data_IF_755634799611
#
_entry.id   IF_755634799611
#
_cell.length_a   1.000
_cell.length_b   1.000
_cell.length_c   1.000
_cell.angle_alpha   90.00
_cell.angle_beta   90.00
_cell.angle_gamma   90.00
#
_symmetry.space_group_name_H-M   'P 1'
#
loop_
_entity.id
_entity.type
_entity.pdbx_description
1 polymer ?
#
# COMPACT_ATOMS: atom_id res chain seq x y z
N UNK A 1 37.14 -41.00 -46.81
CA UNK A 1 35.95 -40.43 -46.39
C UNK A 1 35.10 -40.61 -45.85
N UNK A 2 34.93 -40.76 -44.13
CA UNK A 2 34.01 -41.91 -43.60
C UNK A 2 32.52 -41.13 -43.75
N UNK A 3 31.94 -42.00 -44.45
CA UNK A 3 30.32 -41.81 -44.02
C UNK A 3 29.30 -42.59 -42.93
N UNK A 4 29.26 -41.10 -42.46
CA UNK A 4 28.50 -41.53 -40.93
C UNK A 4 27.00 -41.73 -41.50
N UNK A 5 26.35 -43.39 -41.45
CA UNK A 5 25.22 -43.53 -41.52
C UNK A 5 23.91 -42.72 -41.24
N UNK A 6 22.81 -42.58 -41.70
CA UNK A 6 21.89 -41.12 -41.71
C UNK A 6 21.42 -41.41 -40.24
N UNK A 7 21.52 -43.01 -39.77
CA UNK A 7 20.62 -42.87 -38.42
C UNK A 7 21.56 -42.09 -37.56
N UNK A 8 22.72 -42.22 -37.07
CA UNK A 8 23.58 -41.75 -36.42
C UNK A 8 23.78 -40.28 -36.66
N UNK A 9 23.67 -39.56 -37.60
CA UNK A 9 23.51 -38.21 -37.57
C UNK A 9 21.96 -37.59 -37.42
N UNK A 10 20.92 -38.36 -37.14
CA UNK A 10 19.77 -38.24 -36.83
C UNK A 10 19.68 -38.32 -35.01
N UNK A 11 20.28 -39.32 -35.15
CA UNK A 11 20.82 -39.66 -33.33
C UNK A 11 21.68 -38.25 -32.67
N UNK A 12 22.47 -37.31 -33.61
CA UNK A 12 23.25 -36.80 -32.78
C UNK A 12 22.39 -35.38 -32.65
N UNK A 13 21.19 -35.02 -33.80
CA UNK A 13 20.34 -34.09 -33.65
C UNK A 13 19.58 -34.40 -32.45
N UNK A 14 18.47 -35.58 -32.44
CA UNK A 14 17.90 -35.69 -31.50
C UNK A 14 18.48 -35.17 -30.11
N UNK A 15 19.63 -35.77 -29.29
CA UNK A 15 20.36 -35.39 -29.00
C UNK A 15 20.43 -33.83 -27.99
N UNK A 16 21.22 -33.32 -29.07
CA UNK A 16 21.45 -31.86 -29.33
C UNK A 16 20.48 -31.18 -28.73
N UNK A 17 18.49 -31.50 -29.82
CA UNK A 17 17.95 -30.90 -29.54
C UNK A 17 17.27 -31.26 -27.76
N UNK A 18 17.27 -32.52 -26.75
CA UNK A 18 17.27 -32.54 -25.91
C UNK A 18 18.14 -31.99 -24.90
N UNK A 19 19.05 -31.61 -25.28
CA UNK A 19 20.32 -30.87 -24.25
C UNK A 19 19.80 -29.17 -24.33
N UNK A 20 19.30 -29.03 -25.55
CA UNK A 20 18.88 -27.64 -25.50
C UNK A 20 17.54 -27.60 -24.99
N UNK A 21 16.74 -28.14 -24.92
CA UNK A 21 15.08 -28.30 -23.78
C UNK A 21 15.65 -28.04 -22.84
N UNK A 22 16.47 -29.23 -22.44
CA UNK A 22 16.74 -29.29 -20.91
C UNK A 22 17.42 -27.63 -19.82
N UNK A 23 18.12 -27.56 -21.24
CA UNK A 23 19.12 -26.01 -20.72
C UNK A 23 17.84 -24.70 -20.53
N UNK A 24 16.98 -24.77 -21.47
CA UNK A 24 15.80 -23.83 -21.43
C UNK A 24 15.03 -24.13 -20.43
N UNK A 25 14.61 -25.30 -19.97
CA UNK A 25 13.76 -25.82 -18.80
C UNK A 25 14.32 -25.40 -17.75
N UNK A 26 15.38 -25.84 -17.37
CA UNK A 26 16.29 -25.51 -15.93
C UNK A 26 16.14 -23.45 -15.94
N UNK A 27 16.50 -22.88 -16.84
CA UNK A 27 16.62 -21.74 -16.99
C UNK A 27 15.20 -21.37 -16.41
N UNK A 28 14.37 -21.73 -17.05
CA UNK A 28 12.69 -21.59 -16.59
C UNK A 28 12.62 -21.68 -15.07
N UNK A 29 12.95 -23.45 -14.72
CA UNK A 29 12.45 -22.93 -12.89
C UNK A 29 13.77 -22.24 -12.46
N UNK A 30 14.88 -21.85 -12.44
CA UNK A 30 15.50 -20.79 -11.70
C UNK A 30 14.97 -19.46 -11.94
N UNK A 31 14.14 -19.10 -13.03
CA UNK A 31 13.75 -17.54 -13.11
C UNK A 31 12.48 -18.06 -12.27
N UNK A 32 11.81 -18.84 -12.27
CA UNK A 32 9.95 -19.61 -11.46
C UNK A 32 10.44 -19.28 -9.69
N UNK A 33 11.94 -19.94 -9.76
CA UNK A 33 12.56 -20.36 -8.07
C UNK A 33 12.85 -18.28 -7.34
N UNK A 34 13.24 -17.72 -8.19
CA UNK A 34 13.92 -16.47 -8.24
C UNK A 34 12.50 -15.47 -8.28
N UNK A 35 11.73 -15.73 -8.66
CA UNK A 35 10.52 -14.73 -8.52
C UNK A 35 9.59 -15.41 -7.38
N UNK A 36 9.40 -16.26 -7.01
CA UNK A 36 8.66 -17.61 -5.97
C UNK A 36 9.43 -17.51 -4.54
N UNK A 37 10.47 -17.59 -5.13
CA UNK A 37 11.25 -17.49 -3.00
C UNK A 37 11.30 -15.65 -2.77
N UNK A 38 10.73 -15.52 -1.63
CA UNK A 38 10.91 -14.31 -1.28
C UNK A 38 12.20 -13.44 -1.00
N UNK A 39 13.14 -14.13 -0.31
CA UNK A 39 14.62 -13.92 -0.10
C UNK A 39 15.30 -13.66 -1.25
N UNK A 40 14.56 -14.64 -2.65
CA UNK A 40 15.63 -14.29 -3.88
C UNK A 40 14.68 -13.19 -5.04
N UNK A 41 13.56 -13.00 -4.28
CA UNK A 41 12.43 -12.23 -5.34
C UNK A 41 12.90 -10.88 -5.48
N UNK A 42 13.61 -10.10 -7.02
CA UNK A 42 14.25 -9.18 -6.89
C UNK A 42 12.68 -8.24 -7.34
N UNK A 43 12.03 -7.35 -6.11
CA UNK A 43 11.20 -6.31 -6.74
C UNK A 43 11.99 -4.85 -6.88
N UNK A 44 11.27 -4.42 -7.65
CA UNK A 44 11.39 -2.91 -8.19
C UNK A 44 10.82 -1.81 -6.95
N UNK A 45 10.52 -2.51 -5.86
CA UNK A 45 9.99 -1.83 -4.54
C UNK A 45 10.76 -0.76 -4.11
N UNK A 46 10.40 0.64 -3.81
CA UNK A 46 11.59 1.49 -3.45
C UNK A 46 10.54 2.25 -2.13
N UNK A 47 11.15 2.43 -1.23
CA UNK A 47 10.94 2.77 0.28
C UNK A 47 11.78 4.31 0.33
N UNK A 48 10.68 5.40 0.47
CA UNK A 48 11.10 6.74 0.75
C UNK A 48 10.54 7.58 2.04
N UNK A 49 11.75 7.76 2.98
CA UNK A 49 10.84 8.36 4.29
C UNK A 49 11.23 9.34 4.01
N UNK A 50 9.97 10.65 4.52
CA UNK A 50 10.72 11.82 3.93
C UNK A 50 10.37 12.72 5.65
N UNK A 51 11.75 13.48 5.88
CA UNK A 51 11.41 14.16 7.83
C UNK A 51 10.78 15.28 7.25
N UNK A 52 9.80 15.83 7.67
CA UNK A 52 9.44 17.20 7.16
C UNK A 52 8.40 17.93 8.62
N UNK A 53 9.02 19.15 8.77
CA UNK A 53 9.07 19.88 10.01
C UNK A 53 7.24 20.66 9.87
N UNK A 54 6.14 19.57 9.94
CA UNK A 54 5.22 20.79 9.44
C UNK A 54 3.79 20.46 10.57
N UNK A 55 2.93 21.77 10.73
CA UNK A 55 1.92 21.80 11.76
C UNK A 55 1.06 22.34 10.87
N UNK A 56 -0.42 20.91 10.51
CA UNK A 56 -1.52 21.22 10.23
C UNK A 56 -2.19 22.42 10.86
N UNK A 57 -2.89 22.76 10.01
CA UNK A 57 -3.23 23.83 10.44
C UNK A 57 -5.08 23.92 10.46
N UNK A 58 -5.06 23.26 9.30
CA UNK A 58 -7.41 22.48 9.67
C UNK A 58 -7.33 21.63 10.95
N UNK A 59 -8.33 21.91 11.32
CA UNK A 59 -9.16 21.06 12.19
C UNK A 59 -9.13 19.34 11.83
N UNK A 60 -8.05 18.68 12.59
CA UNK A 60 -7.62 16.98 12.28
C UNK A 60 -9.25 16.76 12.36
N UNK A 61 -10.19 17.05 13.21
CA UNK A 61 -11.82 15.94 12.95
C UNK A 61 -12.61 16.79 11.54
N UNK A 62 -12.15 17.85 11.21
CA UNK A 62 -12.66 18.35 9.78
C UNK A 62 -11.95 17.76 8.26
N UNK A 63 -12.67 16.55 8.17
CA UNK A 63 -12.20 14.97 7.27
C UNK A 63 -11.94 16.33 5.96
N UNK A 64 -12.76 17.09 5.91
CA UNK A 64 -12.53 17.93 4.03
C UNK A 64 -11.68 18.88 4.04
N UNK A 65 -11.57 19.29 4.97
CA UNK A 65 -10.29 20.92 4.99
C UNK A 65 -8.54 19.99 5.32
N UNK A 66 -9.22 18.90 6.22
CA UNK A 66 -7.53 18.26 6.58
C UNK A 66 -7.14 17.35 5.10
N UNK A 67 -8.20 16.96 4.10
CA UNK A 67 -8.06 16.31 3.06
C UNK A 67 -7.65 17.13 2.16
N UNK A 68 -7.77 18.57 1.86
CA UNK A 68 -7.51 19.59 1.27
C UNK A 68 -5.82 19.94 1.44
N UNK A 69 -6.00 19.86 2.90
CA UNK A 69 -4.31 20.70 3.32
C UNK A 69 -3.19 19.27 3.18
N UNK A 70 -3.56 18.35 3.07
CA UNK A 70 -2.78 17.17 3.33
C UNK A 70 -2.57 16.52 1.69
N UNK A 71 -3.30 16.88 0.82
CA UNK A 71 -3.57 16.31 -0.09
C UNK A 71 -2.28 17.13 -0.88
N UNK A 72 -2.72 18.61 -0.94
CA UNK A 72 -1.88 19.59 -1.27
C UNK A 72 -0.49 19.75 -0.73
N UNK A 73 0.06 19.10 0.24
CA UNK A 73 1.51 18.73 0.72
C UNK A 73 2.10 17.31 0.23
N UNK A 74 1.11 16.67 -0.20
CA UNK A 74 1.51 15.29 -0.90
C UNK A 74 1.72 15.18 -2.26
N UNK A 75 1.09 16.60 -3.47
CA UNK A 75 1.56 16.85 -4.58
C UNK A 75 2.92 17.51 -4.75
N UNK A 76 3.80 17.14 -3.63
CA UNK A 76 5.19 18.10 -3.99
C UNK A 76 5.99 16.26 -4.38
N UNK A 77 5.30 15.31 -4.10
CA UNK A 77 5.80 13.67 -4.09
C UNK A 77 5.16 12.99 -4.85
N UNK A 78 4.05 13.37 -5.68
CA UNK A 78 3.10 12.89 -6.17
C UNK A 78 1.95 13.45 -7.02
N UNK A 79 2.22 13.30 -8.19
CA UNK A 79 1.16 14.15 -9.51
C UNK A 79 -0.67 13.80 -8.55
N UNK A 80 -1.56 14.26 -8.93
CA UNK A 80 -2.78 13.56 -8.60
C UNK A 80 -2.76 12.16 -7.39
N UNK A 81 -2.43 13.14 -6.58
CA UNK A 81 -2.71 11.94 -5.39
C UNK A 81 -4.13 11.52 -5.05
N UNK A 82 -4.25 10.42 -4.69
CA UNK A 82 -5.54 9.93 -4.42
C UNK A 82 -5.61 9.46 -3.41
N UNK A 83 -6.51 10.02 -1.77
CA UNK A 83 -6.62 9.77 -0.95
C UNK A 83 -7.58 8.46 -0.66
N UNK A 84 -7.33 7.38 -0.16
CA UNK A 84 -8.19 6.45 -0.03
C UNK A 84 -8.22 5.78 1.43
N UNK A 85 -8.04 6.35 2.30
CA UNK A 85 -8.19 5.99 3.52
C UNK A 85 -7.78 7.27 4.44
N UNK A 86 -8.42 7.40 5.57
CA UNK A 86 -7.90 8.09 7.20
C UNK A 86 -8.36 7.47 8.30
N UNK A 87 -7.11 6.95 8.78
CA UNK A 87 -7.06 6.35 10.10
C UNK A 87 -6.38 7.03 11.31
N UNK A 88 -7.12 7.20 12.81
CA UNK A 88 -7.06 7.70 13.72
C UNK A 88 -6.60 6.35 14.80
N UNK A 89 -5.82 6.64 15.33
CA UNK A 89 -5.44 5.69 16.44
C UNK A 89 -5.45 6.29 17.67
N UNK A 90 -6.24 6.13 18.42
CA UNK A 90 -6.31 6.98 19.86
C UNK A 90 -5.71 6.03 20.85
N UNK A 91 -4.14 5.57 21.11
CA UNK A 91 -3.87 4.85 21.84
C UNK A 91 -3.37 5.73 23.27
N UNK A 92 -4.09 5.60 24.13
CA UNK A 92 -4.15 6.57 25.53
C UNK A 92 -3.84 8.42 24.87
N UNK A 93 -4.65 8.83 25.45
CA UNK A 93 -5.23 10.52 25.16
C UNK A 93 -3.68 11.19 25.17
N UNK A 94 -2.33 10.82 25.39
CA UNK A 94 -1.24 11.48 24.74
C UNK A 94 -0.76 10.95 24.07
N UNK A 95 -0.99 9.72 23.10
CA UNK A 95 0.24 8.93 21.89
C UNK A 95 -0.67 9.25 20.82
N UNK A 96 -1.96 9.71 20.57
CA UNK A 96 -2.80 9.49 19.85
C UNK A 96 -1.53 10.18 18.27
N UNK A 97 -1.95 8.61 16.75
CA UNK A 97 -1.38 9.20 15.95
C UNK A 97 -2.40 9.27 14.63
N UNK A 98 -2.47 9.69 13.72
CA UNK A 98 -3.34 9.71 12.64
C UNK A 98 -2.07 9.34 11.22
N UNK A 99 -3.45 8.36 10.11
CA UNK A 99 -2.16 8.15 9.33
C UNK A 99 -3.50 8.61 8.03
N UNK A 100 -3.49 9.26 6.96
CA UNK A 100 -3.72 9.92 5.81
C UNK A 100 -2.66 8.45 4.71
N UNK A 101 -3.51 8.16 3.93
CA UNK A 101 -3.26 6.90 2.71
C UNK A 101 -3.85 7.35 2.04
N UNK A 102 -2.43 7.87 0.42
CA UNK A 102 -2.90 7.98 -0.77
C UNK A 102 -2.37 6.63 -1.36
N UNK A 103 -3.37 6.06 -2.51
CA UNK A 103 -3.05 4.82 -2.93
C UNK A 103 -3.08 4.83 -4.35
N UNK A 104 -2.86 4.00 -5.31
CA UNK A 104 -2.60 4.22 -6.51
C UNK A 104 -2.26 2.65 -6.91
N UNK A 105 -3.23 1.31 -7.32
CA UNK A 105 -3.22 0.38 -7.62
C UNK A 105 -3.10 -0.04 -9.08
N UNK A 106 -1.73 -0.57 -9.86
CA UNK A 106 -1.58 -0.34 -11.16
C UNK A 106 -1.03 -1.71 -11.51
N UNK A 107 -2.55 -2.48 -12.31
CA UNK A 107 -1.92 -3.76 -13.21
C UNK A 107 -1.53 -3.64 -13.99
N UNK A 108 -1.62 -2.81 -14.85
CA UNK A 108 -1.16 -2.58 -16.33
C UNK A 108 0.60 -2.33 -16.43
N UNK A 109 0.72 -1.48 -15.24
CA UNK A 109 2.19 -1.36 -14.99
C UNK A 109 2.18 -1.23 -13.64
N UNK A 110 2.72 -2.76 -13.09
CA UNK A 110 2.95 -2.32 -11.53
C UNK A 110 4.44 -1.35 -10.69
N UNK A 111 5.02 -1.02 -11.63
CA UNK A 111 6.11 0.12 -11.11
C UNK A 111 5.28 0.97 -11.27
N UNK A 112 4.81 1.62 -11.93
CA UNK A 112 3.76 2.86 -11.01
C UNK A 112 2.81 2.77 -9.98
N UNK A 113 2.43 1.33 -9.15
CA UNK A 113 1.44 1.67 -8.13
C UNK A 113 2.73 2.60 -7.27
N UNK A 114 2.11 3.01 -6.33
CA UNK A 114 2.45 3.54 -5.14
C UNK A 114 1.31 3.85 -3.91
N UNK A 115 1.86 3.73 -3.37
CA UNK A 115 1.55 4.04 -1.67
C UNK A 115 2.19 5.77 -1.11
N UNK A 116 1.27 6.28 -0.64
CA UNK A 116 1.96 7.87 0.20
C UNK A 116 1.45 7.85 1.85
N UNK A 117 1.75 7.24 2.68
CA UNK A 117 0.96 7.36 3.70
C UNK A 117 2.16 9.16 4.82
N UNK A 118 0.90 9.49 5.41
CA UNK A 118 1.30 10.61 6.11
C UNK A 118 0.70 10.59 7.38
N UNK A 119 1.78 10.78 8.50
CA UNK A 119 1.46 10.32 9.98
C UNK A 119 1.27 11.67 10.58
N UNK A 120 0.25 11.79 11.04
CA UNK A 120 0.56 13.08 11.81
C UNK A 120 0.01 13.05 13.70
N UNK A 121 1.07 13.50 14.27
CA UNK A 121 0.78 13.51 15.37
C UNK A 121 -0.66 14.27 16.12
N UNK A 122 -1.45 13.74 16.26
CA UNK A 122 -2.80 14.60 16.93
C UNK A 122 -2.65 15.86 17.96
N UNK A 123 -2.04 15.33 18.91
CA UNK A 123 -1.74 16.41 20.03
C UNK A 123 -0.89 17.67 19.52
N UNK A 124 0.22 16.98 18.90
CA UNK A 124 1.08 18.42 18.45
C UNK A 124 0.64 19.55 17.21
N UNK A 125 -0.20 18.60 16.37
CA UNK A 125 -0.64 18.61 14.86
C UNK A 125 0.58 18.46 14.25
N UNK A 126 1.36 17.92 14.48
CA UNK A 126 2.48 17.86 13.43
C UNK A 126 2.63 16.34 13.02
N UNK A 127 3.17 16.86 11.16
CA UNK A 127 3.19 15.77 10.73
C UNK A 127 4.90 14.96 10.85
N UNK A 128 5.02 13.67 11.58
CA UNK A 128 6.20 13.32 12.12
C UNK A 128 6.55 12.17 10.83
N UNK A 129 5.80 11.84 9.94
CA UNK A 129 6.50 11.24 8.89
C UNK A 129 5.66 11.12 7.44
N UNK A 130 6.17 11.40 6.67
CA UNK A 130 6.42 10.94 5.17
C UNK A 130 6.57 9.73 4.31
N UNK A 131 5.72 8.65 4.41
CA UNK A 131 6.08 7.27 3.73
C UNK A 131 5.67 7.15 2.40
N UNK A 132 6.43 7.38 1.11
CA UNK A 132 6.05 6.84 -0.44
C UNK A 132 7.16 5.29 -0.39
N UNK A 133 6.51 4.50 -0.88
CA UNK A 133 6.51 3.11 -1.71
C UNK A 133 6.32 2.89 -2.70
N UNK A 134 6.80 2.44 -3.66
CA UNK A 134 6.84 2.22 -5.21
C UNK A 134 6.72 1.25 -5.42
N UNK A 135 6.30 1.08 -6.35
CA UNK A 135 6.20 -0.63 -7.45
C UNK A 135 5.23 -1.90 -7.14
N UNK A 136 5.86 -3.00 -7.06
CA UNK A 136 5.17 -4.33 -7.41
C UNK A 136 4.40 -4.69 -6.19
N UNK A 137 4.85 -5.00 -4.91
CA UNK A 137 4.38 -4.57 -3.63
C UNK A 137 3.92 -4.01 -3.28
N UNK A 138 3.48 -2.82 -3.82
CA UNK A 138 2.91 -1.75 -3.27
C UNK A 138 0.99 -2.14 -3.35
N UNK A 139 1.13 -3.24 -4.28
CA UNK A 139 -0.56 -3.75 -4.80
C UNK A 139 -0.87 -4.58 -3.48
N UNK A 140 -1.10 -3.69 -2.75
CA UNK A 140 -1.76 -4.28 -1.31
C UNK A 140 -3.40 -4.21 -1.76
N UNK A 141 -3.89 -5.57 -1.20
CA UNK A 141 -5.98 -6.11 -1.30
C UNK A 141 -6.09 -5.33 -0.56
N UNK A 142 -6.03 -4.41 0.77
CA UNK A 142 -6.56 -4.30 1.86
C UNK A 142 -6.95 -2.88 1.76
N UNK A 143 -6.24 -2.32 0.56
CA UNK A 143 -6.89 -0.82 0.32
C UNK A 143 -7.52 -0.78 -0.71
N UNK A 144 -8.53 -0.05 -0.79
CA UNK A 144 -9.25 0.30 -1.89
C UNK A 144 -8.65 1.41 -2.61
N UNK A 145 -8.69 1.06 -4.11
CA UNK A 145 -8.40 2.03 -5.56
C UNK A 145 -9.78 3.27 -5.25
N UNK A 146 -10.57 3.19 -4.82
CA UNK A 146 -11.37 4.70 -4.97
C UNK A 146 -10.92 5.43 -4.17
N UNK A 147 -10.57 6.54 -4.43
CA UNK A 147 -10.93 7.85 -3.88
C UNK A 147 -11.83 8.60 -2.79
N UNK A 148 -10.94 8.84 -1.54
CA UNK A 148 -12.15 8.57 -0.58
C UNK A 148 -13.19 10.16 -1.01
N UNK A 149 -14.63 9.58 -1.06
CA UNK A 149 -15.02 11.14 -1.48
C UNK A 149 -16.31 10.94 -0.49
N UNK A 150 -17.11 9.47 -0.14
CA UNK A 150 -18.09 9.64 0.71
C UNK A 150 -17.68 10.52 1.72
N UNK A 151 -16.89 9.98 2.49
CA UNK A 151 -17.05 10.08 3.77
C UNK A 151 -16.24 11.61 4.20
N UNK A 152 -15.70 12.43 3.14
CA UNK A 152 -15.49 13.73 3.17
C UNK A 152 -16.51 14.97 2.69
N UNK A 153 -17.48 14.33 2.49
CA UNK A 153 -18.84 15.13 2.26
C UNK A 153 -19.62 14.83 3.54
N UNK A 154 -19.43 14.10 4.84
CA UNK A 154 -20.33 13.74 5.72
C UNK A 154 -19.36 14.57 7.24
N UNK A 155 -20.31 15.26 7.91
CA UNK A 155 -19.77 16.00 8.82
C UNK A 155 -19.79 14.65 10.19
N UNK A 156 -18.38 14.24 10.69
CA UNK A 156 -18.57 12.98 11.46
C UNK A 156 -17.31 13.47 12.33
N UNK A 157 -17.15 14.77 12.76
CA UNK A 157 -16.52 15.74 13.48
C UNK A 157 -16.88 15.11 15.07
N UNK A 158 -17.91 14.67 15.16
CA UNK A 158 -18.56 14.57 16.60
C UNK A 158 -18.47 13.09 17.35
N UNK A 159 -18.74 12.14 15.93
CA UNK A 159 -18.05 10.87 16.13
C UNK A 159 -16.61 10.58 16.38
N UNK A 160 -15.82 11.31 15.68
CA UNK A 160 -14.64 10.97 15.88
C UNK A 160 -14.36 11.79 17.43
N UNK A 161 -14.63 12.38 17.58
CA UNK A 161 -14.25 13.03 19.26
C UNK A 161 -14.75 12.17 20.33
N UNK A 162 -16.44 11.72 19.66
CA UNK A 162 -16.64 10.34 20.81
C UNK A 162 -15.84 9.45 21.08
N UNK A 163 -15.07 8.92 19.86
CA UNK A 163 -14.23 7.74 20.25
C UNK A 163 -12.72 8.34 20.82
N UNK A 164 -12.20 9.29 20.83
CA UNK A 164 -11.02 10.30 21.14
C UNK A 164 -10.11 9.37 22.47
N UNK A 165 -11.26 9.58 23.66
CA UNK A 165 -11.50 8.70 24.88
C UNK A 165 -11.58 7.39 25.12
N UNK A 166 -11.83 6.42 24.21
CA UNK A 166 -11.75 5.41 24.39
C UNK A 166 -10.73 4.36 23.61
N UNK A 167 -9.26 4.71 23.69
CA UNK A 167 -8.36 3.96 23.22
C UNK A 167 -8.73 3.14 22.28
N UNK A 168 -9.00 3.41 21.09
CA UNK A 168 -9.62 2.80 19.84
C UNK A 168 -8.88 3.05 18.66
N UNK A 169 -9.17 2.38 17.29
CA UNK A 169 -8.63 2.37 16.12
C UNK A 169 -10.06 2.90 15.42
N UNK A 170 -9.86 3.94 14.69
CA UNK A 170 -10.60 4.31 13.47
C UNK A 170 -10.07 4.47 12.33
N UNK A 171 -10.40 3.45 11.11
CA UNK A 171 -10.33 3.19 9.90
C UNK A 171 -11.84 3.64 9.41
N UNK A 172 -11.11 4.90 8.18
CA UNK A 172 -12.54 5.66 7.53
C UNK A 172 -12.42 5.21 5.96
N UNK A 173 -12.78 4.93 5.31
CA UNK A 173 -12.73 4.72 3.86
C UNK A 173 -14.03 4.71 3.17
N UNK A 174 -14.16 4.52 2.23
CA UNK A 174 -15.11 4.63 0.83
C UNK A 174 -16.78 3.68 1.31
N UNK A 175 -16.11 2.46 2.41
CA UNK A 175 -17.62 1.68 2.71
C UNK A 175 -17.68 1.60 4.19
N UNK A 176 -17.35 2.76 4.52
CA UNK A 176 -17.70 3.00 5.99
C UNK A 176 -16.53 3.49 7.13
N UNK A 177 -16.78 3.28 8.43
CA UNK A 177 -15.97 3.58 9.17
C UNK A 177 -16.06 1.89 10.61
N UNK A 178 -14.69 1.14 10.71
CA UNK A 178 -14.23 0.59 11.51
C UNK A 178 -13.66 1.17 12.45
N UNK A 179 -14.39 0.24 13.66
CA UNK A 179 -13.58 -0.12 14.73
C UNK A 179 -13.04 -0.85 15.85
N UNK A 180 -12.10 -0.31 16.03
CA UNK A 180 -11.39 -1.75 16.81
C UNK A 180 -10.63 -1.11 18.21
N UNK A 181 -11.17 -1.58 19.31
CA UNK A 181 -10.54 -1.54 20.76
C UNK A 181 -9.45 -2.48 20.77
N UNK A 182 -8.15 -1.75 21.60
CA UNK A 182 -7.05 -2.50 22.17
C UNK A 182 -7.34 -3.39 22.85
N UNK A 183 -8.92 -3.66 23.92
CA UNK A 183 -9.37 -4.58 24.76
C UNK A 183 -9.73 -5.60 24.24
N UNK A 184 -8.78 -6.82 24.56
CA UNK A 184 -8.87 -7.82 23.44
C UNK A 184 -10.91 -8.55 23.87
N UNK A 185 -11.72 -7.97 24.44
CA UNK A 185 -12.83 -8.45 24.55
C UNK A 185 -13.94 -7.84 23.76
N UNK A 186 -13.24 -6.80 23.55
CA UNK A 186 -14.48 -5.95 22.79
C UNK A 186 -14.32 -5.74 21.00
N UNK A 187 -15.70 -6.51 20.73
CA UNK A 187 -16.23 -5.67 19.22
C UNK A 187 -15.20 -4.83 18.13
N UNK A 188 -15.19 -5.75 17.37
CA UNK A 188 -15.35 -4.79 15.63
C UNK A 188 -16.60 -4.47 15.28
N UNK A 189 -16.91 -3.17 15.41
CA UNK A 189 -17.70 -2.21 15.28
C UNK A 189 -17.75 -1.90 13.13
N UNK A 190 -18.56 -2.04 12.43
CA UNK A 190 -18.81 -1.60 11.05
C UNK A 190 -19.59 -0.43 10.99
N UNK A 191 -19.99 0.99 10.44
CA UNK A 191 -20.77 1.66 10.20
C UNK A 191 -20.76 1.73 8.54
N UNK A 192 -21.98 1.04 8.15
CA UNK A 192 -21.50 1.50 6.65
C UNK A 192 -22.26 3.13 6.64
N UNK A 193 -21.57 3.32 5.30
CA UNK A 193 -22.22 4.88 4.57
C UNK A 193 -23.49 4.56 3.67
N UNK A 194 -23.27 3.40 3.17
CA UNK A 194 -25.01 3.01 2.60
C UNK A 194 -26.13 2.85 3.29
#
# INVERSE_FOLDING_TARGET
MKIFPIWLKVLIVIVELIIHASAIFMIMLIVYCIQTNPDWRITNTRHYNYKMDYTVKSNLYNLKDLSNEITTIVRKYQKNPRLVEIAYNFKSKSNGYMALSFYQKNYKDTKKAYLITVEIDIYNKKITAITKTTGEDVNDERLSNDELIKPLEKDLASMLNDYSDKNAILEINNFGIWIYNYDPKYSKQHISFD
#
